data_IF_923114542330
#
_entry.id   IF_923114542330
#
_cell.length_a   1.000
_cell.length_b   1.000
_cell.length_c   1.000
_cell.angle_alpha   90.00
_cell.angle_beta   90.00
_cell.angle_gamma   90.00
#
_symmetry.space_group_name_H-M   'P 1'
#
loop_
_entity.id
_entity.type
_entity.pdbx_description
1 polymer ?
#
# COMPACT_ATOMS: atom_id res chain seq x y z
N UNK A 1 6.75 -7.48 33.09
CA UNK A 1 5.95 -6.09 32.16
C UNK A 1 6.62 -6.60 31.12
N UNK A 2 5.29 -6.54 29.85
CA UNK A 2 5.06 -6.46 28.95
C UNK A 2 5.08 -5.26 28.59
N UNK A 3 6.16 -4.83 27.62
CA UNK A 3 6.25 -3.66 26.59
C UNK A 3 5.19 -3.99 25.48
N UNK A 4 4.31 -3.43 25.23
CA UNK A 4 3.78 -3.55 24.38
C UNK A 4 3.89 -2.18 23.30
N UNK A 5 4.51 -2.62 22.94
CA UNK A 5 5.24 -1.42 21.76
C UNK A 5 4.12 -1.35 20.54
N UNK A 6 3.67 0.65 21.16
CA UNK A 6 2.07 0.50 20.22
C UNK A 6 2.91 0.37 19.11
N UNK A 7 2.77 0.03 17.71
CA UNK A 7 3.21 0.16 16.38
C UNK A 7 2.90 1.16 15.97
N UNK A 8 3.64 2.58 15.89
CA UNK A 8 3.90 3.68 15.21
C UNK A 8 3.66 3.38 13.99
N UNK A 9 2.97 3.86 13.39
CA UNK A 9 2.52 3.88 11.94
C UNK A 9 3.43 4.76 11.37
N UNK A 10 4.77 5.15 11.20
CA UNK A 10 4.74 6.09 10.65
C UNK A 10 4.60 6.45 9.26
N UNK A 11 4.10 5.69 8.26
CA UNK A 11 3.22 6.11 6.92
C UNK A 11 2.11 5.37 6.83
N UNK A 12 1.61 5.90 5.71
CA UNK A 12 0.28 5.21 5.42
C UNK A 12 0.16 3.94 5.01
N UNK A 13 -0.70 3.37 5.18
CA UNK A 13 -0.98 1.88 5.04
C UNK A 13 -1.55 1.47 4.09
N UNK A 14 -1.74 2.41 3.24
CA UNK A 14 -2.34 2.45 1.26
C UNK A 14 -1.48 3.59 0.89
N UNK A 15 -1.11 3.10 -0.68
CA UNK A 15 -0.71 4.37 -1.24
C UNK A 15 -2.05 5.27 -1.52
N UNK A 16 -1.63 6.84 -1.84
CA UNK A 16 -1.81 7.59 -1.66
C UNK A 16 -1.60 8.21 -3.31
N UNK A 17 -2.62 9.06 -3.99
CA UNK A 17 -2.08 9.48 -5.09
C UNK A 17 -2.30 11.42 -4.52
N UNK A 18 -1.28 11.74 -4.99
CA UNK A 18 -0.88 13.16 -4.42
C UNK A 18 -0.14 14.10 -5.31
N UNK A 19 -0.46 15.55 -5.58
CA UNK A 19 0.62 15.86 -6.95
C UNK A 19 1.49 16.79 -5.52
N UNK A 20 3.07 16.20 -6.46
CA UNK A 20 3.91 17.39 -5.91
C UNK A 20 4.65 17.85 -6.61
N UNK A 21 4.80 19.00 -6.59
CA UNK A 21 5.31 20.58 -7.71
C UNK A 21 5.00 19.81 -8.70
N UNK A 22 3.38 20.09 -8.70
CA UNK A 22 2.74 20.17 -10.17
C UNK A 22 2.71 18.72 -11.19
N UNK A 23 3.26 17.76 -9.88
CA UNK A 23 3.39 16.43 -11.18
C UNK A 23 2.50 15.32 -10.20
N UNK A 24 1.87 14.55 -10.67
CA UNK A 24 0.75 13.56 -9.89
C UNK A 24 1.31 12.06 -9.40
N UNK A 25 1.90 11.36 -8.74
CA UNK A 25 2.39 10.42 -8.19
C UNK A 25 1.61 9.63 -7.71
N UNK A 26 2.15 8.72 -6.77
CA UNK A 26 1.34 7.42 -6.11
C UNK A 26 2.32 6.52 -5.25
N UNK A 27 2.43 6.92 -4.13
CA UNK A 27 3.27 6.41 -3.17
C UNK A 27 2.81 6.20 -2.13
N UNK A 28 3.18 5.49 -1.16
CA UNK A 28 3.28 5.92 0.76
C UNK A 28 3.36 7.13 0.74
N UNK A 29 2.59 7.57 1.92
CA UNK A 29 3.25 8.87 2.76
C UNK A 29 3.56 9.00 4.19
N UNK A 30 4.65 9.50 4.43
CA UNK A 30 5.05 9.58 5.90
C UNK A 30 5.24 10.87 6.32
N UNK A 31 6.07 11.32 7.61
CA UNK A 31 6.01 12.46 8.19
C UNK A 31 6.88 13.17 7.46
N UNK A 32 7.01 14.55 7.85
CA UNK A 32 8.49 15.44 7.45
C UNK A 32 8.85 15.41 8.94
N UNK A 33 10.20 15.79 8.31
CA UNK A 33 11.61 15.53 9.77
C UNK A 33 12.09 16.67 9.44
N UNK A 34 12.48 17.36 10.44
CA UNK A 34 13.53 18.46 10.28
C UNK A 34 14.82 18.60 9.93
N UNK A 35 15.17 17.27 10.38
CA UNK A 35 16.65 16.76 10.08
C UNK A 35 16.93 15.71 9.14
N UNK A 36 15.86 15.22 7.99
CA UNK A 36 15.78 14.53 7.20
C UNK A 36 16.68 15.01 5.56
N UNK A 37 17.43 14.60 6.08
CA UNK A 37 18.69 14.61 4.26
C UNK A 37 18.96 13.80 3.75
N UNK A 38 18.27 12.82 3.39
CA UNK A 38 17.52 11.55 2.84
C UNK A 38 17.94 12.38 0.97
N UNK A 39 18.13 11.54 -0.11
CA UNK A 39 17.91 11.85 -1.59
C UNK A 39 16.84 11.46 -1.95
N UNK A 40 16.23 12.28 -2.77
CA UNK A 40 14.77 11.90 -3.90
C UNK A 40 15.02 12.41 -4.84
N UNK A 41 15.72 10.69 -5.32
CA UNK A 41 16.55 10.71 -7.06
C UNK A 41 15.49 10.78 -8.13
N UNK A 42 13.84 10.51 -7.89
CA UNK A 42 12.82 10.15 -9.00
C UNK A 42 12.16 11.69 -8.84
N UNK A 43 12.57 12.68 -7.96
CA UNK A 43 11.81 13.42 -7.69
C UNK A 43 10.41 13.50 -7.67
N UNK A 44 10.02 12.42 -6.64
CA UNK A 44 8.58 12.32 -6.58
C UNK A 44 7.55 13.13 -5.18
N UNK A 45 8.89 13.70 -3.85
CA UNK A 45 9.09 14.14 -2.79
C UNK A 45 8.81 13.49 -1.55
N UNK A 46 9.43 12.28 -2.25
CA UNK A 46 9.47 11.17 -0.83
C UNK A 46 10.72 10.95 -0.80
N UNK A 47 11.84 10.82 0.33
CA UNK A 47 12.89 10.43 0.37
C UNK A 47 13.13 8.89 0.17
N UNK A 48 13.77 8.45 -1.05
CA UNK A 48 14.26 7.14 -1.14
C UNK A 48 14.95 6.39 0.07
N UNK A 49 15.48 7.20 0.98
CA UNK A 49 16.00 6.58 2.38
C UNK A 49 15.21 6.35 3.45
N UNK A 50 14.81 5.53 4.32
CA UNK A 50 14.18 5.46 5.65
C UNK A 50 15.06 6.61 6.32
N UNK A 51 14.36 7.17 7.33
CA UNK A 51 14.87 8.04 8.57
C UNK A 51 15.94 7.41 9.47
N UNK A 52 17.05 7.88 9.83
CA UNK A 52 18.00 7.16 10.52
C UNK A 52 17.31 6.95 11.80
N UNK A 53 17.00 5.63 12.20
CA UNK A 53 17.34 5.48 13.82
C UNK A 53 17.59 4.12 14.17
N UNK A 54 17.94 3.89 15.30
CA UNK A 54 18.47 3.12 15.36
C UNK A 54 17.55 1.48 15.45
N UNK A 55 16.53 1.78 16.00
CA UNK A 55 15.57 0.82 15.96
C UNK A 55 14.87 0.71 14.62
N UNK A 56 15.04 -0.59 13.86
CA UNK A 56 14.04 -0.25 12.54
C UNK A 56 12.51 -0.29 12.40
N UNK A 57 12.33 -1.11 13.27
CA UNK A 57 10.78 -0.72 13.31
C UNK A 57 10.09 1.16 13.52
N UNK A 58 10.79 1.61 14.16
CA UNK A 58 10.73 2.82 13.99
C UNK A 58 10.82 3.98 12.81
N UNK A 59 11.49 3.44 11.90
CA UNK A 59 11.75 4.21 11.00
C UNK A 59 10.52 4.51 10.02
N UNK A 60 10.74 5.69 9.70
CA UNK A 60 9.62 6.23 8.19
C UNK A 60 10.42 5.68 7.19
N UNK A 61 9.92 4.77 6.35
CA UNK A 61 10.40 4.45 5.21
C UNK A 61 10.00 5.45 3.70
N UNK A 62 9.28 6.35 4.51
CA UNK A 62 8.34 7.34 3.27
C UNK A 62 8.53 8.75 3.48
N UNK A 63 9.55 9.08 3.99
CA UNK A 63 10.20 10.76 4.60
C UNK A 63 9.74 11.67 3.54
N UNK A 64 8.99 12.76 4.00
CA UNK A 64 8.63 13.63 3.35
C UNK A 64 9.71 14.64 2.96
N UNK A 65 9.98 15.06 1.71
CA UNK A 65 11.10 15.82 1.27
C UNK A 65 11.00 17.80 1.70
N UNK A 66 9.30 17.85 1.85
CA UNK A 66 9.21 19.04 2.34
C UNK A 66 7.71 19.01 3.29
N UNK A 67 7.39 20.19 4.32
CA UNK A 67 5.92 19.83 4.97
C UNK A 67 5.11 19.40 4.12
N UNK A 68 4.10 18.66 4.67
CA UNK A 68 2.99 18.30 3.77
C UNK A 68 1.63 19.19 2.93
N UNK A 69 2.15 20.71 3.30
CA UNK A 69 1.70 21.82 2.89
C UNK A 69 1.68 21.87 1.11
N UNK A 70 2.89 21.08 1.07
CA UNK A 70 3.86 21.11 -0.32
C UNK A 70 3.02 19.72 -1.42
N UNK A 71 1.89 19.47 -0.54
CA UNK A 71 1.48 18.04 -1.06
C UNK A 71 0.18 18.18 -1.46
N UNK A 72 -0.40 17.94 -2.84
CA UNK A 72 -2.15 18.22 -2.60
C UNK A 72 -2.55 16.76 -2.60
N UNK A 73 -2.82 16.22 -1.40
CA UNK A 73 -4.24 14.90 -1.65
C UNK A 73 -4.94 14.99 -2.75
N UNK A 74 -5.00 14.09 -3.31
CA UNK A 74 -5.92 13.56 -4.39
C UNK A 74 -6.85 12.61 -3.89
N UNK A 75 -6.32 11.19 -3.65
CA UNK A 75 -7.63 10.29 -2.99
C UNK A 75 -6.18 8.80 -2.48
N UNK A 76 -6.97 8.39 -1.98
CA UNK A 76 -6.68 7.23 -1.13
C UNK A 76 -6.83 6.43 -2.05
N UNK A 77 -5.61 5.43 -2.48
CA UNK A 77 -5.65 4.20 -3.26
C UNK A 77 -6.58 2.96 -2.15
N UNK A 78 -7.86 2.76 -1.79
CA UNK A 78 -8.37 1.59 -1.47
C UNK A 78 -7.73 0.77 -1.98
N UNK A 79 -7.42 -0.34 -1.33
CA UNK A 79 -7.07 -1.63 -1.75
C UNK A 79 -8.54 -2.08 -2.20
N UNK A 80 -9.39 -2.01 -3.37
CA UNK A 80 -10.34 -2.40 -3.55
C UNK A 80 -10.46 -4.04 -3.24
N UNK A 81 -11.05 -5.01 -2.64
CA UNK A 81 -11.15 -6.21 -2.27
C UNK A 81 -10.96 -7.24 -3.67
N UNK A 82 -10.00 -7.98 -3.65
CA UNK A 82 -10.18 -9.14 -4.47
C UNK A 82 -10.09 -9.27 -5.83
N UNK A 83 -9.96 -8.43 -6.77
CA UNK A 83 -10.06 -8.14 -7.86
C UNK A 83 -8.98 -8.02 -8.62
N UNK A 84 -8.55 -9.12 -8.78
CA UNK A 84 -7.12 -9.08 -9.27
C UNK A 84 -7.76 -8.76 -11.27
N UNK A 85 -7.08 -7.61 -11.78
CA UNK A 85 -7.29 -7.33 -12.99
C UNK A 85 -7.21 -8.55 -14.16
N UNK A 86 -8.47 -8.96 -14.44
CA UNK A 86 -8.91 -10.01 -15.01
C UNK A 86 -9.51 -11.51 -14.51
N UNK A 87 -9.53 -11.07 -13.34
CA UNK A 87 -10.30 -12.55 -12.21
C UNK A 87 -11.24 -11.50 -11.18
N UNK A 88 -12.44 -11.81 -11.48
CA UNK A 88 -13.07 -12.13 -10.62
C UNK A 88 -13.37 -13.06 -9.49
N UNK A 89 -13.91 -12.75 -8.10
CA UNK A 89 -14.22 -14.38 -7.36
C UNK A 89 -15.32 -15.25 -7.43
N UNK A 90 -16.21 -14.44 -8.39
CA UNK A 90 -17.84 -14.62 -8.65
C UNK A 90 -17.05 -15.58 -10.07
N UNK A 91 -15.99 -15.31 -10.84
CA UNK A 91 -15.73 -16.61 -11.63
C UNK A 91 -14.93 -17.73 -10.81
N UNK A 92 -14.16 -17.60 -10.12
CA UNK A 92 -13.55 -18.89 -9.66
C UNK A 92 -14.62 -20.16 -8.77
N UNK A 93 -15.77 -19.06 -7.85
CA UNK A 93 -16.55 -19.84 -7.67
C UNK A 93 -17.46 -20.91 -8.34
N UNK A 94 -17.78 -19.65 -9.42
CA UNK A 94 -18.77 -20.32 -10.60
C UNK A 94 -17.86 -21.02 -11.25
N UNK A 95 -16.91 -21.75 -11.58
CA UNK A 95 -15.71 -22.54 -12.21
C UNK A 95 -15.10 -24.04 -11.56
N UNK A 96 -15.49 -23.05 -10.22
CA UNK A 96 -15.04 -24.30 -8.76
C UNK A 96 -16.58 -25.41 -8.79
N UNK A 97 -17.97 -24.74 -8.91
CA UNK A 97 -19.41 -24.77 -8.82
C UNK A 97 -19.59 -25.56 -10.17
N UNK A 98 -19.48 -25.46 -11.43
CA UNK A 98 -19.16 -26.42 -12.66
C UNK A 98 -18.23 -27.88 -12.14
N UNK A 99 -17.64 -27.37 -12.29
CA UNK A 99 -16.55 -28.85 -11.74
C UNK A 99 -17.33 -30.06 -10.70
N UNK A 100 -17.80 -29.26 -9.61
CA UNK A 100 -18.36 -29.96 -8.93
C UNK A 100 -19.93 -30.89 -8.99
N UNK A 101 -20.67 -30.27 -9.89
CA UNK A 101 -21.72 -30.74 -10.47
C UNK A 101 -21.00 -31.74 -11.41
N UNK A 102 -20.36 -31.29 -12.66
CA UNK A 102 -19.72 -32.25 -13.23
C UNK A 102 -19.31 -33.68 -12.68
N UNK A 103 -18.38 -33.43 -11.33
CA UNK A 103 -17.78 -34.52 -10.89
C UNK A 103 -19.10 -35.31 -10.10
N UNK A 104 -20.34 -35.04 -9.87
CA UNK A 104 -21.14 -35.25 -8.93
C UNK A 104 -22.08 -35.80 -10.17
N UNK A 105 -21.99 -35.54 -11.49
CA UNK A 105 -23.24 -36.14 -12.89
C UNK A 105 -22.46 -37.13 -13.17
N UNK A 106 -20.87 -36.99 -13.14
CA UNK A 106 -20.21 -38.15 -14.08
C UNK A 106 -20.53 -39.40 -12.69
N UNK A 107 -20.83 -39.13 -11.46
CA UNK A 107 -20.43 -40.40 -10.23
C UNK A 107 -21.98 -40.73 -10.36
N UNK A 108 -23.20 -40.61 -11.12
CA UNK A 108 -24.13 -41.04 -11.40
C UNK A 108 -24.46 -41.55 -12.01
N UNK A 109 -23.79 -41.95 -13.25
CA UNK A 109 -23.76 -42.31 -14.80
C UNK A 109 -23.04 -43.56 -14.92
N UNK A 110 -22.62 -44.27 -13.59
CA UNK A 110 -22.15 -45.78 -13.76
C UNK A 110 -23.18 -45.85 -12.69
#
# INVERSE_FOLDING_TARGET
>A
MSYTYSSHNWNSQQKIVYTYKNRTFTNYLGNYWDEYTGIDANNDGIGDTPTPSSNIEERDNYPLMEPIENYVIIKIVESSEGTIPGYNIFLLLGILSMVVILIRKKSKGN
#
